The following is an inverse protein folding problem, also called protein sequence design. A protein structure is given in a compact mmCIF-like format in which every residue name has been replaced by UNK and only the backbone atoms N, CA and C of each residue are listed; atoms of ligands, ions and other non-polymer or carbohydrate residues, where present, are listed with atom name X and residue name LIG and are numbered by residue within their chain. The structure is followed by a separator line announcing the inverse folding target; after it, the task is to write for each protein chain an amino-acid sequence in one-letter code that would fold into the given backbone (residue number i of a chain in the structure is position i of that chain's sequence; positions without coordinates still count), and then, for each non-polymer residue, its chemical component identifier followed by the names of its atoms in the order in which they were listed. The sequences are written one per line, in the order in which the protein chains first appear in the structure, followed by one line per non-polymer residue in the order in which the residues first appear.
data_IF_337306975730
#
_entry.id   IF_337306975730
#
_cell.length_a   1.000
_cell.length_b   1.000
_cell.length_c   1.000
_cell.angle_alpha   90.00
_cell.angle_beta   90.00
_cell.angle_gamma   90.00
#
_symmetry.space_group_name_H-M   'P 1'
#
loop_
_entity.id
_entity.type
_entity.pdbx_description
1 polymer ?
#
# COMPACT_ATOMS: atom_id res chain seq x y z
N UNK A 1 7.78 -10.86 28.01
CA UNK A 1 6.23 -9.44 28.19
C UNK A 1 6.66 -9.03 29.53
N UNK A 2 7.63 -7.79 29.35
CA UNK A 2 7.24 -6.61 30.31
C UNK A 2 6.25 -6.49 30.64
N UNK A 3 5.79 -6.05 31.48
CA UNK A 3 4.34 -5.45 32.09
C UNK A 3 4.60 -4.13 31.91
N UNK A 4 4.03 -3.57 30.84
CA UNK A 4 3.65 -2.12 30.43
C UNK A 4 2.64 -1.51 31.59
N UNK A 5 3.09 -0.84 32.10
CA UNK A 5 2.01 0.07 33.22
C UNK A 5 1.03 0.64 32.31
N UNK A 6 -0.09 1.24 32.88
CA UNK A 6 -1.33 1.62 32.08
C UNK A 6 -0.51 2.52 31.06
N UNK A 7 -0.66 2.96 30.47
CA UNK A 7 -0.14 4.42 29.45
C UNK A 7 -1.15 5.89 29.94
N UNK A 8 -0.32 6.96 30.40
CA UNK A 8 -0.76 8.25 30.77
C UNK A 8 -1.83 8.80 30.35
N UNK A 9 -2.34 8.15 29.39
CA UNK A 9 -3.34 9.23 28.18
C UNK A 9 -4.70 8.11 28.46
N UNK A 10 -4.66 7.08 29.11
CA UNK A 10 -5.79 6.14 29.06
C UNK A 10 -6.23 5.16 28.12
N UNK A 11 -7.39 4.67 27.62
CA UNK A 11 -7.71 4.18 26.67
C UNK A 11 -8.23 4.96 25.19
N UNK A 12 -7.02 5.59 25.02
CA UNK A 12 -7.22 6.77 23.21
C UNK A 12 -7.34 5.67 22.49
N UNK A 13 -7.95 5.18 21.39
CA UNK A 13 -7.41 4.88 20.28
C UNK A 13 -7.40 5.62 18.81
N UNK A 14 -5.81 5.59 18.63
CA UNK A 14 -5.86 6.04 16.91
C UNK A 14 -6.53 5.64 15.67
N UNK A 15 -6.94 4.03 15.99
CA UNK A 15 -7.38 3.54 14.73
C UNK A 15 -9.16 4.17 14.11
N UNK A 16 -9.54 5.12 15.01
CA UNK A 16 -10.89 5.38 14.43
C UNK A 16 -10.14 7.16 13.26
N UNK A 17 -9.36 7.49 13.42
CA UNK A 17 -8.64 8.43 12.60
C UNK A 17 -7.79 7.85 11.65
N UNK A 18 -7.33 6.87 11.38
CA UNK A 18 -7.01 5.78 10.59
C UNK A 18 -8.24 5.29 9.31
N UNK A 19 -9.12 4.68 9.71
CA UNK A 19 -9.85 3.95 9.18
C UNK A 19 -10.89 5.06 8.23
N UNK A 20 -11.32 6.81 9.39
CA UNK A 20 -11.46 7.47 8.77
C UNK A 20 -10.75 8.50 7.43
N UNK A 21 -9.47 8.71 7.69
CA UNK A 21 -8.85 8.65 6.10
C UNK A 21 -8.64 7.68 5.38
N UNK A 22 -8.69 6.69 5.61
CA UNK A 22 -8.71 5.60 4.72
C UNK A 22 -9.98 5.51 3.73
N UNK A 23 -11.15 5.66 4.80
CA UNK A 23 -12.00 5.69 4.06
C UNK A 23 -12.43 6.97 2.76
N UNK A 24 -12.13 8.12 2.96
CA UNK A 24 -11.87 9.34 2.52
C UNK A 24 -11.40 9.43 1.21
N UNK A 25 -9.99 8.73 1.64
CA UNK A 25 -9.03 8.89 0.17
C UNK A 25 -9.30 8.07 -0.42
N UNK A 26 -10.39 6.53 -0.21
CA UNK A 26 -10.66 5.72 -0.98
C UNK A 26 -11.75 6.11 -1.60
N UNK A 27 -12.41 6.81 -1.33
CA UNK A 27 -13.42 7.31 -2.20
C UNK A 27 -13.42 8.12 -3.21
N UNK A 28 -12.84 9.45 -2.42
CA UNK A 28 -11.67 10.45 -3.47
C UNK A 28 -10.73 9.63 -4.91
N UNK A 29 -9.92 8.57 -4.36
CA UNK A 29 -9.59 7.70 -5.71
C UNK A 29 -10.85 6.94 -6.60
N UNK A 30 -11.88 6.75 -5.81
CA UNK A 30 -12.77 5.63 -6.71
C UNK A 30 -13.50 6.65 -7.76
N UNK A 31 -13.72 7.94 -6.91
CA UNK A 31 -14.91 9.20 -7.95
C UNK A 31 -13.99 9.41 -9.08
N UNK A 32 -12.21 9.98 -8.77
CA UNK A 32 -11.67 9.90 -10.18
C UNK A 32 -11.29 8.76 -10.99
N UNK A 33 -11.20 7.86 -10.08
CA UNK A 33 -11.00 6.65 -11.54
C UNK A 33 -12.35 6.21 -11.98
N UNK A 34 -13.05 6.04 -11.78
CA UNK A 34 -14.62 6.36 -12.14
C UNK A 34 -14.93 7.36 -13.15
N UNK A 35 -14.40 8.58 -12.61
CA UNK A 35 -14.56 9.54 -14.12
C UNK A 35 -13.31 9.52 -14.96
N UNK A 36 -12.12 9.07 -14.66
CA UNK A 36 -11.66 8.68 -15.75
C UNK A 36 -11.79 7.57 -16.58
N UNK A 37 -12.46 6.47 -16.08
CA UNK A 37 -12.92 5.08 -16.85
C UNK A 37 -14.05 5.72 -17.66
N UNK A 38 -15.05 6.22 -17.16
CA UNK A 38 -16.03 6.74 -18.21
C UNK A 38 -16.12 7.72 -19.16
N UNK A 39 -14.66 8.66 -18.90
CA UNK A 39 -14.30 9.38 -20.49
C UNK A 39 -13.95 8.29 -21.17
N UNK A 40 -12.90 7.43 -20.69
CA UNK A 40 -11.87 6.92 -21.52
C UNK A 40 -12.92 5.87 -22.31
N UNK A 41 -14.03 5.13 -21.79
CA UNK A 41 -15.13 4.40 -22.21
C UNK A 41 -15.59 4.55 -23.25
N UNK A 42 -16.48 6.14 -22.86
CA UNK A 42 -16.99 6.74 -24.25
C UNK A 42 -16.22 7.23 -25.07
N UNK A 43 -15.35 7.62 -25.19
CA UNK A 43 -14.76 7.53 -26.06
C UNK A 43 -13.76 6.73 -27.21
N UNK A 44 -14.02 5.58 -26.61
CA UNK A 44 -13.14 4.12 -27.05
C UNK A 44 -11.82 4.16 -26.97
N UNK A 45 -11.40 4.66 -26.21
CA UNK A 45 -9.87 4.81 -25.85
C UNK A 45 -9.21 4.14 -24.89
N UNK A 46 -9.83 3.05 -24.65
CA UNK A 46 -9.22 2.15 -23.47
C UNK A 46 -7.57 1.56 -23.66
N UNK A 47 -7.14 1.42 -22.77
CA UNK A 47 -5.77 0.68 -22.70
C UNK A 47 -5.40 0.32 -21.81
N UNK A 48 -3.88 -0.80 -21.51
CA UNK A 48 -4.10 -1.30 -20.24
C UNK A 48 -3.32 -1.03 -19.42
N UNK A 49 -3.38 0.71 -19.11
CA UNK A 49 -3.19 1.85 -17.80
C UNK A 49 -4.71 1.87 -17.63
N UNK A 50 -5.82 1.33 -17.82
CA UNK A 50 -7.07 1.35 -17.52
C UNK A 50 -7.49 0.13 -16.88
N UNK A 51 -7.08 -0.84 -17.54
CA UNK A 51 -7.17 -1.90 -16.43
C UNK A 51 -6.38 -2.27 -15.17
N UNK A 52 -5.22 -1.89 -15.52
CA UNK A 52 -4.22 -1.59 -14.71
C UNK A 52 -4.87 -0.77 -13.04
N UNK A 53 -5.12 0.56 -13.14
CA UNK A 53 -6.02 1.13 -12.55
C UNK A 53 -7.14 0.56 -11.97
N UNK A 54 -8.14 0.12 -12.72
CA UNK A 54 -9.50 -1.09 -12.48
C UNK A 54 -9.20 -1.61 -11.77
N UNK A 55 -7.66 -2.75 -11.24
CA UNK A 55 -7.82 -3.54 -11.09
C UNK A 55 -7.10 -3.43 -9.62
N UNK A 56 -6.20 -1.82 -9.55
CA UNK A 56 -5.90 -1.55 -8.36
C UNK A 56 -7.16 -0.92 -7.15
N UNK A 57 -7.76 -0.66 -7.95
CA UNK A 57 -9.02 0.08 -7.35
C UNK A 57 -9.76 -1.07 -6.72
N UNK A 58 -10.12 -2.16 -7.39
CA UNK A 58 -10.96 -2.93 -7.16
C UNK A 58 -9.79 -3.98 -5.95
N UNK A 59 -8.98 -3.88 -5.86
CA UNK A 59 -7.85 -4.43 -4.41
C UNK A 59 -7.94 -3.15 -3.44
N UNK A 60 -7.90 -2.18 -4.15
CA UNK A 60 -7.82 -0.79 -2.80
C UNK A 60 -9.03 -1.03 -1.87
N UNK A 61 -11.20 -0.85 -2.71
CA UNK A 61 -11.46 -1.71 -1.88
C UNK A 61 -12.25 -3.06 -0.88
N UNK A 62 -11.37 -3.91 -1.41
CA UNK A 62 -10.65 -5.23 -0.66
C UNK A 62 -10.05 -4.47 0.39
N UNK A 63 -8.92 -4.34 0.11
CA UNK A 63 -8.37 -4.01 1.50
C UNK A 63 -9.07 -2.56 2.03
N UNK A 64 -10.10 -1.80 1.54
CA UNK A 64 -11.06 -0.90 2.75
C UNK A 64 -11.62 -1.39 3.69
N UNK A 65 -12.27 -2.78 3.45
CA UNK A 65 -12.93 -3.78 3.85
C UNK A 65 -11.89 -4.29 5.35
N UNK A 66 -10.94 -5.15 4.68
CA UNK A 66 -10.02 -5.45 5.54
C UNK A 66 -9.50 -4.34 6.27
N UNK A 67 -9.01 -3.38 6.34
CA UNK A 67 -8.99 -2.04 7.29
C UNK A 67 -9.95 -2.31 8.04
N UNK A 68 -11.13 -2.47 8.02
CA UNK A 68 -12.59 -2.22 8.76
C UNK A 68 -12.28 -3.50 9.74
N UNK A 69 -11.99 -4.59 9.62
CA UNK A 69 -11.87 -6.06 10.28
C UNK A 69 -10.83 -5.53 10.97
N UNK A 70 -9.59 -5.29 10.47
CA UNK A 70 -8.56 -4.48 11.81
C UNK A 70 -8.69 -3.37 12.64
N UNK A 71 -9.68 -2.19 12.27
CA UNK A 71 -10.46 -1.62 13.35
C UNK A 71 -11.15 -2.16 14.35
N UNK A 72 -11.86 -3.17 13.94
CA UNK A 72 -12.83 -4.02 14.97
C UNK A 72 -11.78 -5.04 15.80
N UNK A 73 -10.80 -5.22 15.44
CA UNK A 73 -9.86 -6.13 16.09
C UNK A 73 -9.22 -5.46 17.40
N UNK A 74 -9.07 -3.93 17.08
CA UNK A 74 -8.37 -3.24 18.02
C UNK A 74 -7.27 -2.66 17.51
N UNK A 75 -6.90 -2.27 16.43
CA UNK A 75 -5.85 -1.71 16.08
C UNK A 75 -5.64 -0.44 16.24
N UNK A 76 -4.44 0.52 16.74
CA UNK A 76 -4.69 1.89 17.54
C UNK A 76 -5.00 2.13 18.28
N UNK A 77 -5.31 0.68 19.66
CA UNK A 77 -5.64 0.90 20.77
C UNK A 77 -4.35 0.30 21.51
N UNK A 78 -4.18 0.96 23.12
CA UNK A 78 -2.65 0.65 23.23
C UNK A 78 -2.90 -1.15 24.11
N UNK A 79 -1.52 -1.72 23.50
CA UNK A 79 -1.78 -3.30 23.99
C UNK A 79 -1.98 -3.47 25.27
N UNK A 80 -2.11 -3.23 26.46
CA UNK A 80 -2.33 -3.07 27.56
C UNK A 80 -3.97 -3.43 27.74
N UNK A 81 -4.72 -2.96 26.75
CA UNK A 81 -5.91 -2.92 26.95
C UNK A 81 -6.85 -3.74 25.90
N UNK A 82 -5.57 -4.81 25.29
CA UNK A 82 -6.15 -5.38 24.41
C UNK A 82 -6.31 -6.56 24.85
N UNK A 83 -7.23 -8.12 25.13
CA UNK A 83 -6.71 -9.28 25.19
C UNK A 83 -5.58 -9.80 24.11
N UNK A 84 -5.01 -11.08 24.76
CA UNK A 84 -4.17 -11.84 23.97
C UNK A 84 -4.58 -12.27 22.51
N UNK A 85 -5.92 -12.70 22.46
CA UNK A 85 -6.50 -13.16 21.22
C UNK A 85 -7.37 -12.11 20.29
N UNK A 86 -7.45 -10.59 20.98
CA UNK A 86 -7.92 -10.01 20.08
C UNK A 86 -6.30 -8.94 19.64
N UNK A 87 -5.71 -8.80 20.31
CA UNK A 87 -4.14 -8.54 19.49
C UNK A 87 -3.66 -9.46 18.77
N UNK A 88 -3.93 -10.59 18.70
CA UNK A 88 -3.13 -11.64 17.43
C UNK A 88 -4.05 -11.63 16.54
N UNK A 89 -5.40 -11.43 16.36
CA UNK A 89 -6.15 -11.13 15.18
C UNK A 89 -6.00 -9.61 14.74
N UNK A 90 -5.89 -8.69 15.56
CA UNK A 90 -5.23 -7.84 15.07
C UNK A 90 -4.09 -7.44 14.07
N UNK A 91 -2.90 -7.93 14.30
CA UNK A 91 -1.74 -8.57 14.09
C UNK A 91 -1.97 -9.16 12.48
N UNK A 92 -2.76 -10.33 12.74
CA UNK A 92 -3.10 -11.31 11.70
C UNK A 92 -4.05 -10.54 10.25
N UNK A 93 -4.58 -9.25 10.66
CA UNK A 93 -5.48 -8.42 9.74
C UNK A 93 -4.50 -7.57 9.00
N UNK A 94 -3.47 -6.73 10.23
CA UNK A 94 -2.59 -5.75 9.61
C UNK A 94 -1.57 -6.36 8.14
N UNK A 95 -1.38 -8.33 8.50
CA UNK A 95 -0.55 -8.73 7.62
C UNK A 95 -1.25 -8.50 6.72
N UNK A 96 -2.46 -8.96 6.30
CA UNK A 96 -3.15 -9.06 4.56
C UNK A 96 -3.46 -7.61 4.35
N UNK A 97 -3.84 -6.59 5.48
CA UNK A 97 -3.35 -5.24 4.81
C UNK A 97 -1.97 -4.85 4.12
N UNK A 98 -1.24 -4.91 4.55
CA UNK A 98 -0.37 -4.93 4.68
C UNK A 98 0.57 -5.45 2.52
N UNK A 99 0.21 -7.05 3.10
CA UNK A 99 0.80 -7.44 1.94
C UNK A 99 0.04 -6.69 0.27
N UNK A 100 -1.51 -6.53 0.68
CA UNK A 100 -2.47 -6.03 -0.42
C UNK A 100 -1.55 -4.47 -0.71
N UNK A 101 -1.38 -3.77 -0.14
CA UNK A 101 -0.63 -2.21 -0.17
C UNK A 101 0.16 -2.40 -0.92
N UNK A 102 1.21 -3.05 -0.83
CA UNK A 102 2.68 -3.17 -2.02
C UNK A 102 2.14 -3.24 -2.93
N UNK A 103 0.96 -4.50 -3.40
CA UNK A 103 0.55 -4.84 -4.63
C UNK A 103 -0.52 -4.13 -5.22
N UNK A 104 -1.08 -3.05 -4.26
CA UNK A 104 -1.97 -1.87 -5.10
C UNK A 104 -0.54 -0.26 -5.43
N UNK A 105 0.28 -0.45 -4.72
CA UNK A 105 1.10 0.90 -4.87
C UNK A 105 1.56 0.47 -5.93
N UNK A 106 2.19 -0.81 -6.33
CA UNK A 106 2.80 -1.45 -7.73
C UNK A 106 1.72 -1.15 -8.57
N UNK A 107 0.42 -1.75 -8.85
CA UNK A 107 -0.30 -1.59 -9.77
C UNK A 107 -0.77 -0.60 -10.39
N UNK A 108 -0.80 0.76 -9.37
CA UNK A 108 -1.02 2.16 -9.54
C UNK A 108 0.18 2.88 -10.10
N UNK A 109 1.19 2.44 -10.00
CA UNK A 109 2.58 3.14 -10.86
C UNK A 109 2.79 2.47 -11.72
N UNK A 110 2.60 1.20 -12.42
CA UNK A 110 2.52 0.96 -13.35
C UNK A 110 1.61 1.91 -14.57
N UNK A 111 0.32 1.68 -13.72
CA UNK A 111 -0.60 2.65 -14.55
C UNK A 111 -0.26 3.62 -14.93
N UNK A 112 0.11 4.54 -13.74
CA UNK A 112 0.87 5.98 -14.62
C UNK A 112 1.94 5.92 -15.50
N UNK A 113 2.87 5.33 -15.32
CA UNK A 113 3.68 4.81 -16.40
C UNK A 113 3.44 4.24 -17.72
N UNK A 114 2.33 3.22 -17.94
CA UNK A 114 1.67 3.41 -19.13
C UNK A 114 0.93 4.16 -19.76
N UNK A 115 0.18 4.74 -18.74
CA UNK A 115 -0.93 6.25 -19.15
C UNK A 115 0.27 7.43 -19.74
N UNK A 116 1.82 7.62 -19.25
CA UNK A 116 2.57 8.93 -19.98
C UNK A 116 3.06 8.46 -21.27
N UNK A 117 3.16 6.78 -20.97
CA UNK A 117 3.73 6.03 -22.42
C UNK A 117 3.17 6.33 -23.63
N UNK A 118 1.78 6.26 -23.40
CA UNK A 118 0.39 6.18 -24.29
C UNK A 118 0.55 8.25 -24.95
N UNK A 119 0.91 8.82 -23.92
CA UNK A 119 1.08 10.11 -24.03
C UNK A 119 2.08 11.17 -24.75
N UNK A 120 3.52 10.22 -24.28
CA UNK A 120 4.67 10.86 -24.96
C UNK A 120 5.72 9.84 -25.46
N UNK A 121 5.58 9.58 -26.70
CA UNK A 121 6.30 8.84 -27.66
C UNK A 121 8.02 9.28 -27.84
N UNK A 122 8.61 10.31 -27.28
CA UNK A 122 9.88 10.32 -26.76
C UNK A 122 10.79 9.25 -26.94
N UNK A 123 12.04 8.94 -27.43
CA UNK A 123 12.53 7.74 -27.03
C UNK A 123 13.40 7.52 -25.63
N UNK A 124 14.17 8.57 -25.20
CA UNK A 124 14.70 8.76 -24.16
C UNK A 124 13.46 8.19 -23.09
N UNK A 125 12.76 9.21 -22.67
CA UNK A 125 11.25 8.73 -21.60
C UNK A 125 11.16 7.62 -21.60
N UNK A 126 10.93 6.79 -22.66
CA UNK A 126 10.32 5.07 -22.52
C UNK A 126 11.58 4.64 -22.04
N UNK A 127 12.75 5.16 -22.06
CA UNK A 127 13.66 4.15 -20.99
C UNK A 127 13.27 4.06 -19.72
N UNK A 128 13.45 5.53 -19.36
CA UNK A 128 13.24 6.25 -17.99
C UNK A 128 11.93 5.47 -17.34
N UNK A 129 10.71 5.04 -18.20
CA UNK A 129 9.79 5.12 -17.71
C UNK A 129 9.70 3.27 -17.22
N UNK A 130 10.29 2.38 -18.56
CA UNK A 130 10.29 1.22 -18.18
C UNK A 130 11.62 1.13 -17.14
N UNK A 131 12.50 1.76 -16.81
CA UNK A 131 13.39 1.65 -15.42
C UNK A 131 12.75 2.05 -14.71
N UNK A 132 11.79 2.66 -14.22
CA UNK A 132 10.88 3.22 -13.05
C UNK A 132 9.98 2.20 -13.04
N UNK A 133 9.60 1.50 -13.90
CA UNK A 133 8.75 0.34 -13.82
C UNK A 133 9.14 -0.85 -12.95
N UNK A 134 10.59 -1.19 -13.58
CA UNK A 134 11.14 -2.34 -13.09
C UNK A 134 11.93 -2.18 -12.02
N UNK A 135 12.08 -1.19 -11.91
CA UNK A 135 12.24 -0.45 -10.14
C UNK A 135 11.22 -0.58 -9.17
N UNK A 136 9.77 -0.26 -9.93
CA UNK A 136 9.08 -0.23 -9.02
C UNK A 136 8.43 -1.62 -8.44
N UNK A 137 8.38 -2.39 -9.10
CA UNK A 137 8.35 -3.92 -9.40
C UNK A 137 9.06 -4.54 -8.27
N UNK A 138 10.31 -4.46 -8.22
CA UNK A 138 11.88 -5.11 -7.70
C UNK A 138 11.18 -4.73 -5.73
N UNK A 139 11.11 -3.23 -6.00
CA UNK A 139 11.02 -2.77 -4.61
C UNK A 139 10.00 -2.57 -4.25
N UNK A 140 8.96 -3.26 -4.50
CA UNK A 140 7.65 -3.76 -3.99
C UNK A 140 7.32 -5.35 -3.59
N UNK A 141 8.20 -5.99 -4.77
CA UNK A 141 8.04 -7.09 -4.36
C UNK A 141 9.17 -7.63 -3.61
N UNK A 142 10.60 -6.88 -3.51
CA UNK A 142 11.04 -7.29 -1.65
C UNK A 142 10.15 -7.48 -0.68
N UNK A 143 9.80 -6.43 -0.03
CA UNK A 143 8.70 -6.31 1.33
C UNK A 143 7.81 -7.47 1.29
N UNK A 144 7.07 -8.06 0.55
CA UNK A 144 6.14 -8.83 0.38
C UNK A 144 7.28 -10.38 0.39
N UNK A 145 8.29 -10.90 0.00
CA UNK A 145 9.22 -11.80 0.16
C UNK A 145 9.43 -11.95 1.06
N UNK A 146 9.93 -11.50 1.88
CA UNK A 146 10.58 -10.88 3.41
C UNK A 146 8.99 -11.09 4.18
N UNK A 147 8.00 -10.34 4.18
CA UNK A 147 6.79 -10.57 5.08
C UNK A 147 6.72 -12.41 4.84
N UNK A 148 6.80 -12.77 3.83
CA UNK A 148 6.20 -14.48 3.68
C UNK A 148 6.85 -15.26 4.13
N UNK A 149 8.67 -14.63 4.30
CA UNK A 149 9.82 -15.82 4.35
C UNK A 149 10.55 -15.59 5.85
N UNK A 150 10.22 -14.40 6.81
CA UNK A 150 10.82 -13.77 7.69
C UNK A 150 10.09 -14.59 8.95
N UNK A 151 9.44 -15.63 9.11
CA UNK A 151 8.78 -16.16 9.84
C UNK A 151 8.22 -17.97 9.55
N UNK A 152 8.76 -18.61 10.39
CA UNK A 152 8.63 -20.00 10.09
C UNK A 152 8.22 -20.78 11.25
N UNK A 153 6.64 -21.59 11.15
CA UNK A 153 5.79 -20.88 10.20
C UNK A 153 5.33 -19.64 10.18
N UNK A 154 4.91 -19.22 8.91
CA UNK A 154 4.30 -18.01 9.28
C UNK A 154 3.08 -17.39 9.74
N UNK A 155 2.69 -18.35 10.71
CA UNK A 155 1.68 -18.24 11.64
C UNK A 155 1.97 -17.71 12.66
N UNK A 156 3.45 -17.64 12.96
CA UNK A 156 4.69 -17.40 13.60
C UNK A 156 4.46 -15.74 14.00
N UNK A 157 4.17 -15.26 12.68
CA UNK A 157 3.93 -13.55 13.02
C UNK A 157 2.91 -12.80 13.72
N UNK A 158 1.69 -13.47 13.85
CA UNK A 158 0.95 -13.13 15.06
C UNK A 158 0.84 -14.49 15.97
N UNK A 159 1.09 -15.08 15.84
CA UNK A 159 1.37 -16.02 17.08
C UNK A 159 2.87 -16.63 17.50
N UNK A 160 3.79 -15.95 17.85
CA UNK A 160 5.11 -16.04 18.53
C UNK A 160 5.31 -17.00 19.24
N UNK A 161 3.95 -17.59 19.84
CA UNK A 161 4.40 -19.06 20.25
C UNK A 161 4.93 -20.50 19.86
N UNK A 162 4.51 -19.97 18.77
CA UNK A 162 4.37 -21.42 17.40
C UNK A 162 5.72 -21.90 16.22
N UNK A 163 6.89 -20.83 16.77
CA UNK A 163 7.83 -20.06 15.85
C UNK A 163 8.59 -19.06 15.89
N UNK A 164 9.90 -18.80 15.29
CA UNK A 164 10.69 -17.49 15.45
C UNK A 164 10.56 -17.00 14.22
N UNK A 165 10.82 -15.49 14.02
CA UNK A 165 10.87 -14.76 13.31
C UNK A 165 11.91 -13.85 13.04
N UNK A 166 12.45 -13.63 11.88
CA UNK A 166 13.68 -13.01 12.18
C UNK A 166 13.70 -11.32 12.79
N UNK A 167 14.84 -10.77 13.01
CA UNK A 167 14.66 -9.45 13.30
C UNK A 167 14.04 -8.53 12.63
N UNK A 168 13.14 -7.82 12.98
CA UNK A 168 12.09 -6.56 12.19
C UNK A 168 12.93 -5.81 11.55
N UNK A 169 14.23 -5.10 12.26
CA UNK A 169 14.82 -4.59 11.40
C UNK A 169 15.10 -4.56 10.19
N UNK A 170 15.46 -5.55 9.44
CA UNK A 170 15.61 -6.21 8.11
C UNK A 170 14.13 -5.91 7.19
N UNK A 171 13.09 -6.23 7.74
CA UNK A 171 11.68 -5.40 7.20
C UNK A 171 11.35 -4.19 6.53
N UNK A 172 11.94 -3.65 8.20
CA UNK A 172 12.36 -2.01 7.90
C UNK A 172 12.68 -1.23 6.90
N UNK A 173 14.42 -1.88 7.20
CA UNK A 173 14.80 -1.41 6.05
C UNK A 173 14.80 -1.75 4.66
N UNK A 174 13.73 -2.71 4.08
CA UNK A 174 13.36 -2.58 2.95
C UNK A 174 12.17 -2.11 2.68
N UNK A 175 10.99 -2.19 3.59
CA UNK A 175 10.02 -0.78 3.64
C UNK A 175 10.66 0.36 3.56
N UNK A 176 11.73 0.89 4.15
CA UNK A 176 12.05 2.50 3.93
C UNK A 176 12.65 2.73 2.20
N UNK A 177 13.00 1.77 1.82
CA UNK A 177 13.61 1.51 0.83
C UNK A 177 12.77 1.88 -0.78
N UNK A 178 11.57 0.84 0.07
CA UNK A 178 9.74 1.02 -1.18
C UNK A 178 10.11 2.44 -1.13
N UNK A 179 9.62 3.08 -0.30
CA UNK A 179 8.97 4.46 0.54
C UNK A 179 9.96 5.70 -0.22
N UNK A 180 11.49 5.07 -0.43
CA UNK A 180 11.94 5.90 -0.86
C UNK A 180 11.99 5.93 -2.18
N UNK A 181 11.55 4.48 -2.95
CA UNK A 181 11.83 4.54 -4.41
C UNK A 181 10.08 5.06 -5.26
N UNK A 182 9.06 4.96 -4.26
CA UNK A 182 8.19 5.65 -4.05
C UNK A 182 7.78 7.11 -4.47
N UNK A 183 9.04 7.65 -3.46
CA UNK A 183 8.78 8.95 -3.24
C UNK A 183 9.20 9.41 -4.36
N UNK A 184 10.70 9.39 -5.20
CA UNK A 184 11.63 9.39 -6.45
C UNK A 184 10.68 9.56 -7.47
N UNK A 185 9.80 8.44 -7.60
CA UNK A 185 9.23 8.49 -8.88
C UNK A 185 7.68 9.70 -8.79
N UNK A 186 7.34 9.80 -7.48
CA UNK A 186 6.64 10.51 -7.58
C UNK A 186 7.00 12.41 -7.94
N UNK A 187 8.15 12.56 -7.44
CA UNK A 187 8.67 13.55 -7.73
C UNK A 187 9.44 13.93 -9.27
N UNK A 188 9.71 12.68 -9.92
CA UNK A 188 9.37 12.58 -11.66
C UNK A 188 8.79 12.80 -11.94
N UNK A 189 7.39 12.11 -11.75
CA UNK A 189 6.20 12.44 -12.20
C UNK A 189 5.44 13.97 -12.31
N UNK A 190 5.42 14.38 -11.33
CA UNK A 190 5.14 15.24 -10.87
C UNK A 190 6.31 16.30 -11.78
N UNK A 191 7.04 16.38 -11.48
CA UNK A 191 8.77 17.17 -12.75
C UNK A 191 8.47 17.35 -14.18
N UNK A 192 7.95 15.97 -14.74
CA UNK A 192 6.63 15.89 -15.75
C UNK A 192 5.96 16.69 -16.35
N UNK A 193 5.07 16.40 -15.24
CA UNK A 193 3.61 17.41 -15.36
C UNK A 193 4.13 18.64 -15.52
N UNK A 194 4.77 19.57 -14.74
CA UNK A 194 4.92 20.52 -14.46
C UNK A 194 5.73 21.31 -15.85
N UNK A 195 6.74 20.42 -16.22
CA UNK A 195 7.44 20.72 -17.44
C UNK A 195 6.24 21.05 -18.46
N UNK A 196 5.33 20.64 -18.63
CA UNK A 196 4.14 20.24 -19.56
C UNK A 196 3.35 21.54 -19.73
N UNK A 197 3.01 22.10 -18.30
CA UNK A 197 2.16 23.26 -17.77
C UNK A 197 3.24 24.50 -18.43
N UNK A 198 4.42 24.31 -18.32
CA UNK A 198 5.25 25.97 -18.57
C UNK A 198 5.23 25.97 -20.14
N UNK A 199 5.15 24.69 -20.46
CA UNK A 199 5.11 24.82 -22.55
C UNK A 199 3.74 24.95 -23.18
#
# INVERSE_FOLDING_TARGET
METLGPPPDGNVTKGTTFIILATVLTSISLITTAMRLGVRITNRQQGWDDLTIALAMILGLVQLVFSGLQYHAGIGRHAYYLGQTQAMDAVKWSYVVMTMFFVIVCLTKISICLFILRIKKTGWLKWVLYTLMAGQVITSAAPEIILFVQCRPVRSFWDRSIGQCWDQSIYNAVVWAHFGMVTTSNCFYNGLTLCKVML
#
